data_IF_085411346552
#
_entry.id   IF_085411346552
#
_cell.length_a   1.000
_cell.length_b   1.000
_cell.length_c   1.000
_cell.angle_alpha   90.00
_cell.angle_beta   90.00
_cell.angle_gamma   90.00
#
_symmetry.space_group_name_H-M   'P 1'
#
loop_
_entity.id
_entity.type
_entity.pdbx_description
1 polymer ?
#
# COMPACT_ATOMS: atom_id res chain seq x y z
N UNK A 1 -4.17 1.35 18.97
CA UNK A 1 -5.64 1.25 18.19
C UNK A 1 -6.25 -0.15 18.52
N UNK A 2 -7.35 -0.41 17.99
CA UNK A 2 -8.09 -2.42 17.80
C UNK A 2 -7.45 -2.66 16.82
N UNK A 3 -6.79 -3.78 17.22
CA UNK A 3 -5.24 -4.50 16.69
C UNK A 3 -5.80 -4.89 15.26
N UNK A 4 -5.62 -3.90 14.70
CA UNK A 4 -5.73 -4.48 12.85
C UNK A 4 -4.04 -4.66 12.89
N UNK A 5 -3.66 -5.78 12.19
CA UNK A 5 -2.24 -6.44 11.71
C UNK A 5 -2.29 -5.64 10.35
N UNK A 6 -0.76 -5.24 10.08
CA UNK A 6 -0.64 -4.36 8.40
C UNK A 6 -1.19 -5.34 7.69
N UNK A 7 -1.31 -6.72 7.52
CA UNK A 7 -1.62 -7.93 6.98
C UNK A 7 -3.05 -7.66 6.39
N UNK A 8 -3.98 -7.11 7.72
CA UNK A 8 -5.63 -6.38 7.16
C UNK A 8 -5.47 -5.74 6.23
N UNK A 9 -4.30 -4.62 6.51
CA UNK A 9 -4.73 -3.04 5.85
C UNK A 9 -4.39 -3.66 4.33
N UNK A 10 -3.25 -4.05 4.47
CA UNK A 10 -2.42 -4.48 2.95
C UNK A 10 -3.71 -5.64 2.25
N UNK A 11 -4.35 -6.25 2.48
CA UNK A 11 -5.39 -7.12 2.09
C UNK A 11 -6.58 -6.55 1.47
N UNK A 12 -7.33 -5.83 2.57
CA UNK A 12 -8.15 -4.38 2.05
C UNK A 12 -7.85 -3.57 0.59
N UNK A 13 -6.93 -3.02 1.05
CA UNK A 13 -6.71 -2.02 -0.14
C UNK A 13 -6.15 -2.61 -1.08
N UNK A 14 -5.22 -3.95 -1.38
CA UNK A 14 -5.27 -4.23 -2.40
C UNK A 14 -6.48 -4.97 -3.44
N UNK A 15 -6.59 -5.32 -2.50
CA UNK A 15 -8.09 -6.39 -3.20
C UNK A 15 -8.93 -4.78 -3.91
N UNK A 16 -9.44 -4.04 -3.07
CA UNK A 16 -10.17 -2.82 -3.32
C UNK A 16 -9.45 -1.72 -5.01
N UNK A 17 -8.13 -2.49 -5.06
CA UNK A 17 -7.17 -1.74 -6.08
C UNK A 17 -7.49 -2.86 -7.66
N UNK A 18 -6.96 -4.01 -7.14
CA UNK A 18 -7.64 -5.08 -8.26
C UNK A 18 -9.09 -5.10 -9.10
N UNK A 19 -10.36 -4.60 -8.33
CA UNK A 19 -11.63 -4.46 -8.62
C UNK A 19 -12.07 -3.65 -8.80
N UNK A 20 -11.07 -2.18 -8.63
CA UNK A 20 -12.09 -1.30 -8.43
C UNK A 20 -11.18 -0.27 -9.75
N UNK A 21 -9.97 -0.34 -9.77
CA UNK A 21 -9.01 0.39 -10.98
C UNK A 21 -9.44 0.41 -12.18
N UNK A 22 -9.72 1.49 -12.50
CA UNK A 22 -9.14 1.52 -14.44
C UNK A 22 -8.07 0.33 -14.68
N UNK A 23 -9.26 -0.51 -15.92
CA UNK A 23 -8.48 -1.34 -16.45
C UNK A 23 -7.12 -1.08 -17.71
N UNK A 24 -6.79 0.56 -17.77
CA UNK A 24 -6.31 1.09 -18.65
C UNK A 24 -4.86 1.83 -18.52
N UNK A 25 -4.90 1.24 -16.79
CA UNK A 25 -3.55 1.97 -16.02
C UNK A 25 -3.26 0.47 -15.55
N UNK A 26 -1.94 0.56 -17.06
CA UNK A 26 -0.89 -0.53 -17.16
C UNK A 26 0.24 -0.37 -16.47
N UNK A 27 1.03 0.90 -15.55
CA UNK A 27 1.78 0.80 -14.64
C UNK A 27 1.10 1.25 -13.09
N UNK A 28 0.40 2.46 -12.84
CA UNK A 28 -0.34 2.17 -12.00
C UNK A 28 -1.47 1.75 -11.32
N UNK A 29 -1.25 -0.28 -11.53
CA UNK A 29 -2.36 -0.67 -10.88
C UNK A 29 -1.77 -1.62 -9.83
N UNK A 30 -2.50 -2.11 -8.89
CA UNK A 30 -2.37 -3.09 -7.65
C UNK A 30 -0.93 -3.73 -7.71
N UNK A 31 -0.58 -4.39 -8.85
CA UNK A 31 0.48 -4.88 -9.33
C UNK A 31 1.97 -3.77 -8.60
N UNK A 32 1.69 -2.77 -9.18
CA UNK A 32 3.35 -1.86 -8.97
C UNK A 32 2.97 -1.14 -7.27
N UNK A 33 1.71 -0.47 -6.52
CA UNK A 33 1.32 -0.86 -5.26
C UNK A 33 2.01 -2.05 -4.53
N UNK A 34 1.89 -3.17 -4.92
CA UNK A 34 2.21 -4.34 -4.31
C UNK A 34 3.83 -4.05 -4.42
N UNK A 35 4.22 -3.89 -5.21
CA UNK A 35 6.34 -3.84 -5.77
C UNK A 35 6.23 -2.90 -4.74
N UNK A 36 5.82 -1.19 -4.58
CA UNK A 36 6.32 -0.05 -4.18
C UNK A 36 6.38 -0.62 -2.08
N UNK A 37 4.76 -1.16 -2.10
CA UNK A 37 4.56 -1.56 -0.33
C UNK A 37 6.13 -2.33 -0.30
N UNK A 38 6.29 -3.44 -1.02
CA UNK A 38 7.26 -4.43 -0.21
C UNK A 38 8.65 -3.87 -1.09
N UNK A 39 8.73 -3.00 -1.51
CA UNK A 39 10.06 -2.03 -1.36
C UNK A 39 10.50 -1.74 -0.10
N UNK A 40 9.32 -0.24 0.06
CA UNK A 40 9.41 0.15 0.89
C UNK A 40 9.84 -0.08 2.65
N UNK A 41 9.00 -1.81 2.68
CA UNK A 41 8.99 -2.36 3.70
C UNK A 41 10.31 -2.75 4.15
N UNK A 42 10.86 -3.22 2.82
CA UNK A 42 12.54 -4.13 3.37
C UNK A 42 13.40 -2.60 3.97
N UNK A 43 13.00 -1.24 2.96
CA UNK A 43 14.19 -0.38 3.43
C UNK A 43 13.56 0.09 4.53
N UNK A 44 12.19 0.41 5.20
CA UNK A 44 12.14 0.84 6.52
C UNK A 44 12.78 -0.27 7.57
N UNK A 45 13.03 -1.82 7.45
CA UNK A 45 13.52 -2.73 8.14
C UNK A 45 14.68 -2.52 8.15
N UNK A 46 16.07 -2.39 7.27
CA UNK A 46 17.47 -1.95 6.81
C UNK A 46 17.56 -0.34 7.65
N UNK A 47 16.90 0.30 7.60
CA UNK A 47 16.73 1.57 7.99
C UNK A 47 16.28 1.29 9.65
N UNK A 48 16.07 0.58 10.29
CA UNK A 48 15.49 -0.08 11.58
C UNK A 48 14.95 1.09 12.53
N UNK A 49 13.73 1.34 11.62
CA UNK A 49 12.65 2.31 11.93
C UNK A 49 11.67 1.85 12.92
N UNK A 50 11.26 3.00 13.99
CA UNK A 50 10.00 2.09 14.71
C UNK A 50 8.67 1.71 14.13
N UNK A 51 8.19 1.09 15.19
CA UNK A 51 6.56 -0.20 14.71
C UNK A 51 5.76 1.43 14.16
N UNK A 52 6.08 2.55 15.06
CA UNK A 52 5.09 3.35 14.54
C UNK A 52 5.33 4.21 12.89
N UNK A 53 6.62 4.66 12.86
CA UNK A 53 7.36 4.38 11.68
C UNK A 53 6.97 3.58 10.27
N UNK A 54 6.91 2.27 10.52
CA UNK A 54 7.01 1.21 9.81
C UNK A 54 5.32 1.48 9.60
N UNK A 55 4.51 1.21 10.58
CA UNK A 55 2.83 1.57 10.27
C UNK A 55 2.47 2.93 9.29
N UNK A 56 3.33 3.99 9.72
CA UNK A 56 2.68 4.93 8.92
C UNK A 56 3.76 4.93 7.39
N UNK A 57 4.92 4.44 7.40
CA UNK A 57 4.96 4.02 5.80
C UNK A 57 4.42 3.21 4.87
N UNK A 58 4.38 1.83 5.93
CA UNK A 58 3.30 0.74 5.08
C UNK A 58 2.21 1.67 4.20
N UNK A 59 1.36 2.51 5.58
CA UNK A 59 0.21 2.83 5.18
C UNK A 59 -0.26 3.63 4.52
N UNK A 60 1.33 4.78 4.04
CA UNK A 60 1.98 5.19 2.47
C UNK A 60 1.91 4.75 1.32
N UNK A 61 2.54 3.74 1.41
CA UNK A 61 3.09 3.13 0.25
C UNK A 61 1.33 2.25 -0.19
N UNK A 62 1.07 1.74 0.47
CA UNK A 62 -0.47 1.16 -0.03
C UNK A 62 -0.94 1.84 -0.39
N UNK A 63 -1.20 3.33 0.06
CA UNK A 63 -2.60 4.17 -0.35
C UNK A 63 -2.11 4.87 -1.47
N UNK A 64 -0.93 4.95 -1.94
CA UNK A 64 -0.15 6.15 -2.52
C UNK A 64 -0.98 6.42 -4.04
N UNK A 65 -1.46 5.15 -4.75
CA UNK A 65 -1.69 5.01 -5.86
C UNK A 65 -3.52 5.18 -5.85
N UNK A 66 -4.33 5.30 -4.75
CA UNK A 66 -5.51 5.20 -4.06
C UNK A 66 -6.64 6.28 -4.44
N UNK A 67 -5.75 7.67 -5.56
CA UNK A 67 -6.17 8.49 -5.93
C UNK A 67 -7.11 8.58 -7.05
N UNK A 68 -6.79 7.21 -8.18
CA UNK A 68 -6.93 6.61 -9.05
C UNK A 68 -8.53 5.89 -9.14
N UNK A 69 -8.91 5.72 -8.07
CA UNK A 69 -10.06 4.88 -7.64
C UNK A 69 -10.88 6.15 -7.78
N UNK A 70 -10.75 7.16 -7.24
CA UNK A 70 -11.73 8.25 -7.63
C UNK A 70 -11.72 9.40 -8.54
N UNK A 71 -10.75 9.21 -9.53
CA UNK A 71 -10.52 10.78 -10.43
C UNK A 71 -10.16 11.38 -9.93
N UNK A 72 -9.20 11.98 -9.01
CA UNK A 72 -8.50 12.40 -8.56
C UNK A 72 -7.23 13.05 -9.46
#
# INVERSE_FOLDING_TARGET
MPGYKSMDIADFILKKLDNDLPRNLYYHCAQHTRDVYQAAVKIGEVMGINEDEMLLLETAALFHDAGFLVQL
#
